data_IF_290833600026
#
_entry.id   IF_290833600026
#
_cell.length_a   1.000
_cell.length_b   1.000
_cell.length_c   1.000
_cell.angle_alpha   90.00
_cell.angle_beta   90.00
_cell.angle_gamma   90.00
#
_symmetry.space_group_name_H-M   'P 1'
#
loop_
_entity.id
_entity.type
_entity.pdbx_description
1 polymer ?
#
# COMPACT_ATOMS: atom_id res chain seq x y z
N UNK A 1 4.18 -5.26 12.13
CA UNK A 1 4.09 -4.82 10.92
C UNK A 1 3.82 -3.39 10.32
N UNK A 2 2.74 -3.38 10.26
CA UNK A 2 2.02 -2.00 9.69
C UNK A 2 2.80 -0.78 10.16
N UNK A 3 2.89 -0.63 12.11
CA UNK A 3 3.84 0.19 12.18
C UNK A 3 5.20 0.52 11.88
N UNK A 4 5.67 -0.35 12.11
CA UNK A 4 7.07 -0.31 11.44
C UNK A 4 7.16 -0.51 9.56
N UNK A 5 6.08 -0.40 8.83
CA UNK A 5 5.65 -0.32 7.91
C UNK A 5 5.86 1.31 7.68
N UNK A 6 5.25 2.10 8.17
CA UNK A 6 4.65 3.58 7.81
C UNK A 6 5.95 4.50 8.88
N UNK A 7 6.63 3.79 9.51
CA UNK A 7 7.84 4.93 10.76
C UNK A 7 8.86 4.16 9.42
N UNK A 8 9.11 3.20 8.78
CA UNK A 8 10.29 3.23 8.12
C UNK A 8 10.16 3.97 6.53
N UNK A 9 8.57 3.81 6.43
CA UNK A 9 8.34 4.26 4.96
C UNK A 9 8.40 5.87 5.33
N UNK A 10 7.92 6.45 6.32
CA UNK A 10 7.88 8.22 6.47
C UNK A 10 9.58 8.85 5.81
N UNK A 11 10.79 8.07 6.16
CA UNK A 11 11.88 8.07 5.89
C UNK A 11 12.44 8.51 4.51
N UNK A 12 11.95 7.54 3.27
CA UNK A 12 11.59 7.87 2.26
C UNK A 12 11.04 8.66 1.13
N UNK A 13 9.72 8.11 1.95
CA UNK A 13 8.52 9.77 1.17
C UNK A 13 9.18 10.95 1.60
N UNK A 14 9.63 11.38 3.06
CA UNK A 14 10.39 12.64 3.40
C UNK A 14 11.11 12.91 1.92
N UNK A 15 12.20 12.15 1.89
CA UNK A 15 13.54 12.32 0.54
C UNK A 15 12.90 12.61 -0.82
N UNK A 16 11.64 11.99 -1.04
CA UNK A 16 10.91 12.22 -1.84
C UNK A 16 10.19 13.72 -2.36
N UNK A 17 9.95 13.88 -1.38
CA UNK A 17 9.13 15.49 -1.04
C UNK A 17 10.24 16.34 -0.93
N UNK A 18 11.24 16.24 -0.18
CA UNK A 18 12.24 17.43 -0.56
C UNK A 18 13.00 17.69 -2.24
N UNK A 19 12.55 15.88 -2.75
CA UNK A 19 13.33 15.97 -4.30
C UNK A 19 12.51 16.79 -4.96
N UNK A 20 10.86 16.71 -4.93
CA UNK A 20 9.65 17.18 -5.43
C UNK A 20 9.56 18.68 -5.03
N UNK A 21 9.65 18.93 -3.81
CA UNK A 21 9.79 20.18 -3.69
C UNK A 21 10.79 21.08 -4.37
N UNK A 22 12.20 20.58 -4.34
CA UNK A 22 13.32 21.01 -5.47
C UNK A 22 12.79 21.31 -6.70
N UNK A 23 12.37 19.99 -7.27
CA UNK A 23 11.88 20.22 -8.80
C UNK A 23 10.76 21.61 -9.07
N UNK A 24 9.63 21.46 -8.03
CA UNK A 24 8.60 22.13 -8.47
C UNK A 24 9.49 23.66 -8.09
N UNK A 25 10.15 23.91 -7.40
CA UNK A 25 10.39 25.37 -6.87
C UNK A 25 11.56 25.24 -8.14
N UNK A 26 12.46 24.91 -9.09
CA UNK A 26 13.31 24.55 -10.31
C UNK A 26 12.27 25.66 -11.13
N UNK A 27 11.22 24.69 -11.15
CA UNK A 27 10.88 24.87 -12.16
C UNK A 27 9.36 26.63 -11.91
N UNK A 28 9.24 26.80 -11.08
CA UNK A 28 8.47 27.86 -10.81
C UNK A 28 9.53 29.28 -10.42
N UNK A 29 10.78 29.25 -10.80
CA UNK A 29 11.75 29.96 -11.32
C UNK A 29 12.36 29.88 -12.42
N UNK A 30 11.76 29.65 -13.23
CA UNK A 30 12.16 29.54 -14.78
C UNK A 30 10.59 29.51 -15.72
N UNK A 31 9.68 29.35 -15.22
CA UNK A 31 8.23 29.71 -15.47
C UNK A 31 7.82 30.86 -15.56
N UNK A 32 6.93 31.66 -16.37
CA UNK A 32 6.42 33.25 -16.07
C UNK A 32 5.65 32.91 -15.45
N UNK A 33 4.74 33.53 -14.51
CA UNK A 33 3.30 33.59 -13.90
C UNK A 33 2.37 33.19 -14.63
N UNK A 34 1.51 32.83 -14.22
CA UNK A 34 0.72 31.95 -15.36
C UNK A 34 0.07 30.50 -15.37
N UNK A 35 -1.07 30.16 -16.03
CA UNK A 35 -2.01 29.00 -16.06
C UNK A 35 -0.96 27.52 -16.02
N UNK A 36 -0.32 28.01 -17.04
CA UNK A 36 1.07 27.03 -17.90
C UNK A 36 1.80 26.26 -16.49
N UNK A 37 2.44 27.93 -15.46
CA UNK A 37 3.09 27.29 -14.22
C UNK A 37 2.40 26.42 -13.25
N UNK A 38 1.18 26.82 -13.39
CA UNK A 38 0.87 26.25 -12.00
C UNK A 38 -0.07 24.49 -12.40
N UNK A 39 -0.34 24.76 -13.82
CA UNK A 39 -0.70 23.17 -14.59
C UNK A 39 0.99 22.24 -14.39
N UNK A 40 1.77 23.24 -14.81
CA UNK A 40 2.55 22.35 -14.88
C UNK A 40 3.56 21.66 -13.31
N UNK A 41 3.65 22.68 -12.78
CA UNK A 41 4.16 22.44 -10.95
C UNK A 41 2.68 21.77 -10.13
N UNK A 42 1.62 22.48 -9.91
CA UNK A 42 0.93 21.97 -9.35
C UNK A 42 0.10 20.77 -9.64
N UNK A 43 -0.06 21.04 -10.72
CA UNK A 43 -0.66 19.52 -11.71
C UNK A 43 -0.06 18.76 -11.80
N UNK A 44 1.36 18.31 -12.63
CA UNK A 44 2.05 17.37 -12.93
C UNK A 44 2.84 17.01 -11.97
N UNK A 45 3.72 17.91 -11.45
CA UNK A 45 4.65 17.33 -10.45
C UNK A 45 4.27 17.25 -9.46
N UNK A 46 2.97 17.89 -8.37
CA UNK A 46 2.43 17.34 -7.61
C UNK A 46 1.24 16.52 -7.32
N UNK A 47 1.12 16.16 -8.51
CA UNK A 47 0.31 15.07 -9.11
C UNK A 47 1.41 14.10 -9.30
N UNK A 48 2.18 13.81 -10.28
CA UNK A 48 3.31 12.41 -10.01
C UNK A 48 4.00 12.59 -8.92
N UNK A 49 4.25 13.18 -7.84
CA UNK A 49 5.04 12.98 -6.64
C UNK A 49 4.06 12.53 -5.60
N UNK A 50 2.39 12.40 -5.76
CA UNK A 50 1.74 11.89 -5.00
C UNK A 50 1.96 10.43 -5.06
N UNK A 51 1.95 10.31 -6.52
CA UNK A 51 1.61 8.99 -6.86
C UNK A 51 3.04 7.86 -6.44
N UNK A 52 4.25 8.56 -6.57
CA UNK A 52 5.93 8.20 -5.86
C UNK A 52 5.93 8.04 -4.91
N UNK A 53 5.45 8.89 -3.99
CA UNK A 53 5.32 8.69 -2.38
C UNK A 53 4.55 7.80 -2.24
N UNK A 54 3.73 7.27 -2.53
CA UNK A 54 3.04 5.93 -2.15
C UNK A 54 3.68 4.70 -2.08
N UNK A 55 4.81 4.58 -3.48
CA UNK A 55 5.62 3.39 -3.60
C UNK A 55 6.74 2.93 -2.40
N UNK A 56 7.29 4.00 -1.87
CA UNK A 56 8.09 3.25 -1.20
C UNK A 56 7.42 2.54 0.61
N UNK A 57 5.83 2.80 0.74
CA UNK A 57 5.24 2.24 1.93
C UNK A 57 4.87 0.53 1.63
N UNK A 58 4.25 1.01 -0.10
CA UNK A 58 3.93 -0.63 -1.01
C UNK A 58 5.04 -1.38 -0.81
N UNK A 59 6.40 -0.93 -1.18
CA UNK A 59 7.64 -1.77 -1.20
C UNK A 59 7.76 -2.50 0.24
N UNK A 60 7.92 -1.78 1.42
CA UNK A 60 8.37 -2.43 2.61
C UNK A 60 6.96 -3.38 3.12
N UNK A 61 5.80 -2.51 2.62
CA UNK A 61 4.66 -3.86 3.49
C UNK A 61 4.56 -5.59 2.33
N UNK A 62 4.93 -5.44 1.25
CA UNK A 62 5.13 -6.70 0.21
C UNK A 62 6.65 -7.20 0.74
N UNK A 63 7.53 -6.27 1.09
CA UNK A 63 9.00 -6.84 1.86
C UNK A 63 8.43 -8.02 2.94
N UNK A 64 7.69 -7.00 3.74
CA UNK A 64 7.34 -7.62 4.87
C UNK A 64 6.66 -8.85 5.22
N UNK A 65 5.37 -8.69 4.06
CA UNK A 65 4.83 -10.50 3.96
C UNK A 65 5.41 -11.37 3.27
N UNK A 66 6.26 -10.79 1.63
CA UNK A 66 7.52 -11.86 1.37
C UNK A 66 7.88 -12.31 3.00
N UNK A 67 8.87 -11.90 3.42
CA UNK A 67 9.35 -12.28 4.70
C UNK A 67 8.78 -13.27 5.61
N UNK A 68 7.26 -13.04 5.90
CA UNK A 68 6.70 -13.17 6.68
C UNK A 68 5.69 -15.15 5.75
N UNK A 69 5.96 -14.76 4.85
CA UNK A 69 5.65 -15.98 3.64
C UNK A 69 6.82 -17.14 3.82
N UNK A 70 7.76 -17.09 3.00
CA UNK A 70 9.10 -16.82 3.08
C UNK A 70 10.33 -17.91 4.96
N UNK A 71 9.80 -17.13 5.89
CA UNK A 71 9.83 -17.28 7.32
C UNK A 71 8.90 -18.81 7.32
N UNK A 72 7.99 -19.02 6.64
CA UNK A 72 7.06 -19.98 6.73
C UNK A 72 6.02 -20.14 8.01
N UNK A 73 5.88 -18.77 8.66
CA UNK A 73 5.29 -17.85 9.63
C UNK A 73 3.70 -17.80 9.05
N UNK A 74 3.52 -17.37 7.68
CA UNK A 74 2.44 -17.52 6.96
C UNK A 74 1.59 -19.07 6.78
N UNK A 75 2.29 -19.60 7.12
CA UNK A 75 1.92 -21.00 6.52
C UNK A 75 1.46 -21.99 8.00
N UNK A 76 2.56 -21.07 8.97
CA UNK A 76 1.83 -21.64 10.56
C UNK A 76 0.82 -21.01 11.10
N UNK A 77 0.95 -19.81 10.67
CA UNK A 77 -0.51 -18.83 11.19
C UNK A 77 -1.61 -19.19 10.53
N UNK A 78 -1.86 -19.23 9.12
CA UNK A 78 -2.79 -19.70 8.89
C UNK A 78 -3.22 -21.47 9.11
N UNK A 79 -2.22 -21.87 9.97
CA UNK A 79 -2.36 -23.73 10.13
C UNK A 79 -3.61 -23.18 11.91
N UNK A 80 -3.05 -22.39 12.24
CA UNK A 80 -3.37 -21.67 13.62
C UNK A 80 -4.51 -20.88 13.30
N UNK A 81 -4.76 -20.43 12.50
CA UNK A 81 -6.04 -19.13 12.42
C UNK A 81 -7.15 -20.20 12.01
N UNK A 82 -6.63 -21.54 11.25
CA UNK A 82 -7.68 -22.24 10.35
C UNK A 82 -8.70 -22.94 11.50
N UNK A 83 -8.71 -22.70 12.71
CA UNK A 83 -9.28 -23.17 14.00
C UNK A 83 -10.43 -22.47 14.12
N UNK A 84 -9.90 -21.04 14.15
CA UNK A 84 -10.90 -19.66 14.52
C UNK A 84 -11.86 -19.64 12.88
N UNK A 85 -11.01 -19.29 11.85
CA UNK A 85 -11.48 -19.42 10.91
C UNK A 85 -12.79 -19.92 10.28
N UNK A 86 -12.70 -21.20 10.60
CA UNK A 86 -13.58 -22.43 10.34
C UNK A 86 -15.13 -22.41 11.41
N UNK A 87 -14.58 -21.74 12.62
CA UNK A 87 -15.62 -21.20 13.88
C UNK A 87 -16.50 -19.98 13.14
N UNK A 88 -15.89 -19.42 12.32
CA UNK A 88 -16.88 -18.27 11.37
C UNK A 88 -17.35 -18.23 10.39
N UNK A 89 -16.89 -19.24 9.57
CA UNK A 89 -17.28 -19.90 8.50
C UNK A 89 -16.43 -19.64 6.92
N UNK A 90 -15.43 -19.08 7.28
CA UNK A 90 -14.05 -18.61 6.19
C UNK A 90 -12.71 -19.26 6.11
N UNK A 91 -12.44 -19.19 5.13
CA UNK A 91 -11.47 -20.21 4.95
C UNK A 91 -9.91 -19.50 5.08
N UNK A 92 -9.20 -19.87 5.61
CA UNK A 92 -8.18 -19.56 5.82
C UNK A 92 -6.97 -18.66 4.76
N UNK A 93 -7.42 -18.74 3.17
CA UNK A 93 -7.03 -18.08 2.51
C UNK A 93 -6.98 -16.96 2.74
N UNK A 94 -8.52 -16.00 3.06
CA UNK A 94 -8.99 -14.68 3.54
C UNK A 94 -8.19 -14.24 4.38
N UNK A 95 -7.20 -14.34 5.38
CA UNK A 95 -6.99 -14.22 5.72
C UNK A 95 -5.35 -13.09 5.25
N UNK A 96 -4.73 -13.06 4.28
CA UNK A 96 -3.72 -12.41 3.34
C UNK A 96 -4.61 -11.37 2.87
N UNK A 97 -5.85 -10.97 2.38
CA UNK A 97 -6.44 -10.06 1.93
C UNK A 97 -6.79 -9.30 2.88
N UNK A 98 -7.26 -9.79 3.98
CA UNK A 98 -8.23 -8.88 5.29
C UNK A 98 -6.22 -8.70 6.11
N UNK A 99 -5.73 -8.94 6.05
CA UNK A 99 -4.27 -8.05 6.57
C UNK A 99 -4.03 -7.06 5.74
N UNK A 100 -4.02 -7.16 4.27
CA UNK A 100 -3.48 -6.45 3.44
C UNK A 100 -4.58 -4.90 3.36
N UNK A 101 -5.93 -5.33 3.86
CA UNK A 101 -6.67 -3.80 3.99
C UNK A 101 -6.70 -3.15 5.30
N UNK A 102 -6.03 -3.43 6.15
CA UNK A 102 -5.67 -2.81 7.34
C UNK A 102 -4.19 -1.78 6.57
N UNK A 103 -3.77 -2.16 5.76
CA UNK A 103 -3.18 -0.98 4.62
C UNK A 103 -3.25 -0.19 4.07
N UNK A 104 -3.43 -1.28 2.66
CA UNK A 104 -4.02 -0.03 1.81
C UNK A 104 -5.64 -0.94 1.24
N UNK A 105 -6.83 -0.52 1.03
CA UNK A 105 -7.80 -1.32 0.69
C UNK A 105 -7.79 -1.36 -1.26
N UNK A 106 -7.77 -1.05 -2.04
CA UNK A 106 -6.87 -1.04 -3.24
C UNK A 106 -6.32 -2.59 -3.53
N UNK A 107 -4.88 -2.84 -3.16
CA UNK A 107 -4.47 -4.12 -3.11
C UNK A 107 -5.59 -5.40 -2.50
N UNK A 108 -6.02 -4.53 -1.14
CA UNK A 108 -6.88 -5.89 -0.48
C UNK A 108 -7.97 -6.37 -1.34
N UNK A 109 -8.61 -5.47 -2.08
CA UNK A 109 -9.78 -5.70 -2.58
C UNK A 109 -9.35 -6.61 -3.89
N UNK A 110 -7.95 -6.19 -4.70
CA UNK A 110 -7.54 -7.10 -5.80
C UNK A 110 -7.77 -8.26 -5.62
N UNK A 111 -6.48 -8.56 -4.01
CA UNK A 111 -6.50 -9.80 -3.87
C UNK A 111 -7.62 -10.45 -3.03
N UNK A 112 -8.95 -10.10 -2.73
CA UNK A 112 -9.89 -11.12 -2.28
C UNK A 112 -10.39 -11.18 -3.47
N UNK A 113 -10.42 -10.97 -5.16
CA UNK A 113 -10.73 -11.65 -6.02
C UNK A 113 -9.89 -12.88 -6.10
N UNK A 114 -9.08 -13.40 -5.73
CA UNK A 114 -8.79 -14.73 -5.96
C UNK A 114 -9.23 -15.80 -5.01
N UNK A 115 -9.70 -15.15 -4.12
CA UNK A 115 -10.92 -16.49 -3.19
C UNK A 115 -11.89 -17.45 -4.26
N UNK A 116 -12.05 -17.98 -4.06
CA UNK A 116 -13.05 -19.47 -5.04
C UNK A 116 -14.55 -19.52 -4.50
N UNK A 117 -15.06 -19.06 -2.81
CA UNK A 117 -15.64 -18.78 -2.60
C UNK A 117 -16.67 -17.25 -2.86
N UNK A 118 -17.76 -16.95 -3.13
CA UNK A 118 -18.04 -15.62 -3.59
C UNK A 118 -18.66 -14.77 -1.90
N UNK A 119 -19.49 -15.71 -1.13
CA UNK A 119 -19.39 -15.38 0.31
C UNK A 119 -18.24 -15.03 1.01
N UNK A 120 -17.09 -15.49 1.01
CA UNK A 120 -15.35 -15.26 1.46
C UNK A 120 -15.01 -14.43 0.99
N UNK A 121 -15.01 -13.95 -0.31
CA UNK A 121 -14.94 -12.80 -1.15
C UNK A 121 -15.53 -11.11 -0.52
N UNK A 122 -16.91 -11.54 -0.57
CA UNK A 122 -17.40 -10.43 -0.06
C UNK A 122 -17.24 -10.34 1.82
N UNK A 123 -17.23 -11.02 2.28
CA UNK A 123 -16.95 -10.91 3.62
C UNK A 123 -15.07 -10.28 3.85
N UNK A 124 -14.40 -10.32 3.04
CA UNK A 124 -12.87 -10.41 3.15
C UNK A 124 -13.19 -8.90 2.90
N UNK A 125 -13.89 -8.41 1.79
CA UNK A 125 -13.92 -6.96 0.83
C UNK A 125 -14.60 -5.73 2.12
N UNK A 126 -15.39 -6.19 2.62
CA UNK A 126 -15.91 -4.92 3.76
C UNK A 126 -15.31 -5.16 4.98
#
# INVERSE_FOLDING_TARGET
MFQLTFTLGEYPVKWIEAGVDLTAGAAASLLPEGILRSLAVDGVIAGVGSVVKFMPNILILFFCIALFEDTGYMARSAFLMDRIMHLIGLHGKSFIPMLMGFGCNVPAIMAARTLESEKDRILTIL
#
